data_IF_744882625793
#
_entry.id   IF_744882625793
#
_cell.length_a   1.000
_cell.length_b   1.000
_cell.length_c   1.000
_cell.angle_alpha   90.00
_cell.angle_beta   90.00
_cell.angle_gamma   90.00
#
_symmetry.space_group_name_H-M   'P 1'
#
loop_
_entity.id
_entity.type
_entity.pdbx_description
1 polymer ?
#
# COMPACT_ATOMS: atom_id res chain seq x y z
N UNK A 1 6.30 49.56 -24.84
CA UNK A 1 6.86 48.47 -23.70
C UNK A 1 6.10 48.62 -22.43
N UNK A 2 5.40 49.57 -22.14
CA UNK A 2 4.70 49.75 -21.19
C UNK A 2 3.39 49.22 -20.83
N UNK A 3 3.61 49.37 -22.49
CA UNK A 3 1.46 48.45 -23.04
C UNK A 3 1.84 46.89 -23.04
N UNK A 4 2.80 46.64 -23.49
CA UNK A 4 3.54 44.90 -23.18
C UNK A 4 3.55 44.71 -21.98
N UNK A 5 4.09 45.28 -21.03
CA UNK A 5 4.29 45.03 -19.76
C UNK A 5 2.72 44.67 -18.98
N UNK A 6 2.35 46.13 -18.89
CA UNK A 6 0.64 45.48 -18.99
C UNK A 6 0.08 44.90 -19.09
N UNK A 7 -0.31 44.32 -20.08
CA UNK A 7 -1.08 42.88 -20.67
C UNK A 7 -0.15 41.32 -20.04
N UNK A 8 1.18 41.74 -19.85
CA UNK A 8 1.92 40.24 -19.15
C UNK A 8 1.44 40.40 -17.91
N UNK A 9 1.16 41.96 -16.69
CA UNK A 9 1.05 41.69 -15.70
C UNK A 9 -0.79 40.78 -15.58
N UNK A 10 -1.40 41.38 -16.34
CA UNK A 10 -3.11 41.36 -16.19
C UNK A 10 -2.97 40.09 -16.65
N UNK A 11 -2.08 39.17 -17.67
CA UNK A 11 -2.14 37.80 -18.01
C UNK A 11 -1.95 36.92 -16.82
N UNK A 12 -0.87 37.60 -16.02
CA UNK A 12 -0.21 36.39 -14.76
C UNK A 12 -1.11 36.74 -13.59
N UNK A 13 -1.90 37.81 -13.38
CA UNK A 13 -2.55 37.85 -12.23
C UNK A 13 -3.83 36.98 -12.78
N UNK A 14 -4.76 36.46 -13.39
CA UNK A 14 -5.62 35.67 -14.39
C UNK A 14 -4.92 34.56 -14.46
N UNK A 15 -3.81 34.06 -14.91
CA UNK A 15 -3.45 32.80 -14.76
C UNK A 15 -3.48 32.50 -13.20
N UNK A 16 -3.02 33.40 -11.94
CA UNK A 16 -2.96 33.30 -10.17
C UNK A 16 -4.09 33.00 -10.01
N UNK A 17 -4.96 33.82 -10.52
CA UNK A 17 -6.29 33.46 -10.33
C UNK A 17 -7.18 32.41 -10.66
N UNK A 18 -6.58 31.95 -11.62
CA UNK A 18 -7.53 30.93 -12.29
C UNK A 18 -6.73 29.09 -11.33
N UNK A 19 -5.48 29.64 -11.23
CA UNK A 19 -4.57 27.89 -10.36
C UNK A 19 -6.02 28.52 -9.50
N UNK A 20 -5.57 29.68 -8.47
CA UNK A 20 -6.86 29.73 -6.84
C UNK A 20 -7.64 28.79 -7.32
N UNK A 21 -8.61 29.62 -8.09
CA UNK A 21 -10.13 28.67 -8.00
C UNK A 21 -9.92 27.66 -8.21
N UNK A 22 -9.34 27.28 -9.16
CA UNK A 22 -8.92 25.55 -9.23
C UNK A 22 -8.48 24.73 -8.13
N UNK A 23 -7.69 25.29 -7.39
CA UNK A 23 -6.87 24.45 -6.14
C UNK A 23 -8.01 24.55 -4.95
N UNK A 24 -9.02 25.54 -5.13
CA UNK A 24 -9.83 25.57 -3.94
C UNK A 24 -11.20 24.76 -4.14
N UNK A 25 -11.71 24.75 -5.86
CA UNK A 25 -12.75 23.64 -5.84
C UNK A 25 -12.06 22.60 -5.71
N UNK A 26 -11.16 22.10 -5.90
CA UNK A 26 -10.33 20.34 -5.72
C UNK A 26 -10.10 20.64 -4.02
N UNK A 27 -9.88 21.25 -3.43
CA UNK A 27 -10.00 21.03 -1.86
C UNK A 27 -10.79 21.51 -1.11
N UNK A 28 -11.55 22.26 -1.15
CA UNK A 28 -13.19 22.66 -0.26
C UNK A 28 -14.52 22.17 -1.02
N UNK A 29 -14.62 23.13 -2.27
CA UNK A 29 -15.82 23.24 -3.00
C UNK A 29 -16.51 21.64 -3.34
N UNK A 30 -15.45 21.07 -3.88
CA UNK A 30 -15.82 19.39 -4.42
C UNK A 30 -15.81 18.67 -3.59
N UNK A 31 -15.08 18.44 -2.50
CA UNK A 31 -15.24 17.80 -1.37
C UNK A 31 -16.85 17.60 -1.00
N UNK A 32 -17.49 18.58 -0.50
CA UNK A 32 -18.09 19.52 0.21
C UNK A 32 -19.57 18.88 -0.48
N UNK A 33 -19.37 18.90 -1.98
CA UNK A 33 -20.76 19.02 -2.50
C UNK A 33 -20.70 17.41 -2.66
N UNK A 34 -20.00 16.43 -3.08
CA UNK A 34 -20.17 14.82 -3.25
C UNK A 34 -20.59 14.80 -1.62
N UNK A 35 -20.17 15.27 -0.45
CA UNK A 35 -20.16 15.04 0.81
C UNK A 35 -21.98 15.38 0.71
N UNK A 36 -22.40 15.90 0.32
CA UNK A 36 -23.95 16.51 0.31
C UNK A 36 -24.96 15.71 -0.60
N UNK A 37 -24.05 14.89 -1.78
CA UNK A 37 -24.73 14.17 -2.41
C UNK A 37 -25.06 12.71 -1.54
N UNK A 38 -24.07 12.37 -1.22
CA UNK A 38 -23.83 10.83 -0.87
C UNK A 38 -24.77 11.38 0.60
N UNK A 39 -24.80 12.35 1.68
CA UNK A 39 -26.21 12.32 2.97
C UNK A 39 -26.86 12.17 2.33
N UNK A 40 -27.92 12.61 1.22
CA UNK A 40 -28.95 12.42 0.41
C UNK A 40 -29.40 11.34 -0.06
N UNK A 41 -28.31 10.57 -0.01
CA UNK A 41 -28.66 9.03 -0.27
C UNK A 41 -28.69 8.07 0.89
N UNK A 42 -28.60 8.90 1.98
CA UNK A 42 -28.37 8.23 2.91
C UNK A 42 -27.31 7.48 3.78
N UNK A 43 -26.06 7.77 2.94
CA UNK A 43 -25.21 7.32 3.54
C UNK A 43 -24.86 8.34 5.04
N UNK A 44 -24.28 7.29 5.96
CA UNK A 44 -23.80 8.14 6.96
C UNK A 44 -22.38 8.11 7.12
N UNK A 45 -21.33 8.86 8.31
CA UNK A 45 -19.77 9.28 7.91
C UNK A 45 -19.70 10.65 8.41
N UNK A 46 -18.36 10.46 8.71
CA UNK A 46 -17.43 11.63 8.90
C UNK A 46 -17.88 13.04 7.82
N UNK A 47 -17.66 13.63 8.70
CA UNK A 47 -17.65 15.55 8.08
C UNK A 47 -16.62 15.40 7.05
N UNK A 48 -16.39 16.27 6.33
CA UNK A 48 -15.00 16.50 5.33
C UNK A 48 -14.33 17.70 6.07
N UNK A 49 -12.94 16.98 6.45
CA UNK A 49 -12.02 18.19 6.94
C UNK A 49 -10.71 18.33 5.99
N UNK A 50 -10.38 19.24 6.38
CA UNK A 50 -9.58 20.01 5.30
C UNK A 50 -8.41 19.40 4.60
N UNK A 51 -8.12 18.80 3.58
CA UNK A 51 -6.85 18.34 2.81
C UNK A 51 -6.70 16.74 2.97
N UNK A 52 -6.54 16.72 4.64
CA UNK A 52 -5.74 15.45 5.22
C UNK A 52 -7.24 14.66 5.59
N UNK A 53 -8.23 15.26 5.70
CA UNK A 53 -10.06 13.97 5.83
C UNK A 53 -9.35 13.24 7.09
N UNK A 54 -9.53 11.98 6.97
CA UNK A 54 -9.84 10.91 8.11
C UNK A 54 -8.12 10.39 8.40
N UNK A 55 -7.13 10.87 7.86
CA UNK A 55 -5.51 10.13 7.58
C UNK A 55 -4.92 10.47 9.18
N UNK A 56 -5.53 12.01 9.74
CA UNK A 56 -4.90 12.14 10.99
C UNK A 56 -5.47 11.26 12.23
N UNK A 57 -6.72 11.24 12.59
CA UNK A 57 -7.36 10.23 13.20
C UNK A 57 -7.00 8.69 12.68
N UNK A 58 -6.92 8.21 11.62
CA UNK A 58 -6.65 7.09 11.49
C UNK A 58 -5.22 6.61 11.73
N UNK A 59 -3.96 7.26 11.74
CA UNK A 59 -2.66 7.66 12.26
C UNK A 59 -3.05 7.34 13.71
N UNK A 60 -3.99 8.14 14.55
CA UNK A 60 -3.87 7.77 16.12
C UNK A 60 -4.39 6.66 16.19
N UNK A 61 -5.00 6.24 15.69
CA UNK A 61 -5.73 4.76 15.87
C UNK A 61 -4.97 3.51 15.39
N UNK A 62 -4.04 3.78 14.67
CA UNK A 62 -2.65 2.96 14.45
C UNK A 62 -1.49 2.76 15.62
N UNK A 63 -1.15 3.84 16.16
CA UNK A 63 -0.28 4.26 17.28
C UNK A 63 -0.76 3.76 18.26
N UNK A 64 -2.12 3.85 19.08
CA UNK A 64 -2.76 3.33 19.72
C UNK A 64 -3.16 1.77 19.57
N UNK A 65 -3.39 1.19 18.94
CA UNK A 65 -3.57 -0.06 18.73
C UNK A 65 -2.34 -1.06 18.68
N UNK A 66 -1.22 -0.38 18.26
CA UNK A 66 0.09 -0.96 18.66
C UNK A 66 0.72 -0.87 19.91
N UNK A 67 0.56 0.23 20.51
CA UNK A 67 1.13 0.50 21.80
C UNK A 67 0.36 -0.41 22.91
N UNK A 68 -0.49 -0.86 22.57
CA UNK A 68 -1.09 -1.92 23.56
C UNK A 68 -0.83 -3.44 22.94
N UNK A 69 -0.25 -4.33 24.43
CA UNK A 69 -0.36 -5.82 23.94
C UNK A 69 -1.79 -6.59 23.91
N UNK A 70 -0.93 -7.93 23.13
CA UNK A 70 -2.45 -8.58 22.72
C UNK A 70 -2.65 -9.97 23.13
N UNK A 71 -3.41 -10.38 23.72
CA UNK A 71 -3.48 -11.91 23.73
C UNK A 71 -2.93 -13.15 22.78
N UNK A 72 -2.63 -14.20 22.84
CA UNK A 72 -2.76 -15.28 21.79
C UNK A 72 -4.11 -15.29 21.03
N UNK A 73 -4.99 -15.35 21.85
CA UNK A 73 -6.18 -15.64 21.88
C UNK A 73 -7.20 -14.87 21.18
N UNK A 74 -6.83 -13.65 21.55
CA UNK A 74 -7.70 -11.77 21.10
C UNK A 74 -7.49 -12.09 19.80
N UNK A 75 -8.82 -11.00 19.21
CA UNK A 75 -8.84 -11.02 18.04
C UNK A 75 -7.80 -9.95 17.56
N UNK A 76 -7.21 -10.60 16.32
CA UNK A 76 -6.32 -9.49 15.80
C UNK A 76 -6.71 -7.93 14.91
N UNK A 77 -7.85 -8.67 14.82
CA UNK A 77 -8.39 -7.25 13.24
C UNK A 77 -8.85 -5.99 14.28
N UNK A 78 -9.05 -5.86 15.39
CA UNK A 78 -8.58 -3.96 15.55
C UNK A 78 -7.69 -3.45 15.88
N UNK A 79 -6.40 -4.39 16.40
CA UNK A 79 -5.03 -4.30 16.55
C UNK A 79 -4.30 -4.03 15.00
N UNK A 80 -4.31 -4.46 14.05
CA UNK A 80 -3.70 -4.65 12.84
C UNK A 80 -4.76 -3.84 11.54
N UNK A 81 -6.10 -3.68 11.20
CA UNK A 81 -6.84 -2.94 11.33
C UNK A 81 -7.58 -1.97 11.61
N UNK A 82 -7.58 -1.20 12.29
CA UNK A 82 -8.47 -0.19 13.71
C UNK A 82 -9.32 0.41 12.85
N UNK A 83 -9.01 1.33 12.12
CA UNK A 83 -9.79 1.98 11.08
C UNK A 83 -10.90 1.39 10.30
N UNK A 84 -10.58 0.17 9.33
CA UNK A 84 -11.40 -0.51 8.70
C UNK A 84 -12.26 -1.34 9.55
N UNK A 85 -11.96 -1.93 10.86
CA UNK A 85 -13.03 -2.27 12.04
C UNK A 85 -13.70 -1.52 12.57
N UNK A 86 -13.55 0.06 12.63
CA UNK A 86 -14.29 0.96 12.55
C UNK A 86 -15.24 1.70 12.27
N UNK A 87 -14.60 1.51 10.74
CA UNK A 87 -15.55 2.07 9.51
C UNK A 87 -16.85 0.94 9.26
N UNK A 88 -15.99 -0.22 9.21
CA UNK A 88 -17.16 -1.30 9.08
C UNK A 88 -18.45 -1.49 9.75
N UNK A 89 -18.05 -0.87 11.68
CA UNK A 89 -19.11 -0.73 12.20
C UNK A 89 -20.08 0.13 12.51
N UNK A 90 -19.23 1.49 11.85
CA UNK A 90 -19.82 3.25 12.53
C UNK A 90 -20.25 4.14 11.40
N UNK A 91 -19.17 3.58 10.02
CA UNK A 91 -19.69 4.70 8.89
C UNK A 91 -19.79 4.01 7.26
N UNK A 92 -20.22 4.70 6.48
CA UNK A 92 -20.30 4.24 5.34
C UNK A 92 -19.64 5.45 4.18
N UNK A 93 -18.95 6.25 4.96
CA UNK A 93 -18.41 7.76 4.39
C UNK A 93 -16.96 8.14 5.03
N UNK A 94 -15.82 7.81 4.35
CA UNK A 94 -14.85 8.18 4.60
C UNK A 94 -13.89 9.46 4.03
N UNK A 95 -13.26 10.15 4.50
CA UNK A 95 -12.70 11.14 3.97
C UNK A 95 -10.71 10.41 3.47
N UNK A 96 -10.44 10.27 3.03
CA UNK A 96 -8.92 10.29 2.48
C UNK A 96 -8.52 11.57 1.78
N UNK A 97 -7.27 12.47 2.26
CA UNK A 97 -7.38 13.55 0.93
C UNK A 97 -8.24 14.61 0.66
N UNK A 98 -8.07 14.75 -0.79
CA UNK A 98 -9.27 15.53 -0.95
C UNK A 98 -10.14 14.61 -2.20
N UNK A 99 -10.44 13.30 -1.79
CA UNK A 99 -10.78 12.23 -2.54
C UNK A 99 -11.65 11.55 -1.31
N UNK A 100 -13.37 11.30 -1.72
CA UNK A 100 -14.04 10.57 -1.00
C UNK A 100 -14.20 9.39 -1.47
N UNK A 101 -14.17 8.54 -0.21
CA UNK A 101 -13.84 7.09 0.19
C UNK A 101 -15.40 6.40 0.28
N UNK A 102 -16.05 5.77 0.17
CA UNK A 102 -17.31 4.80 0.16
C UNK A 102 -16.46 3.26 0.48
N UNK A 103 -17.32 3.47 1.90
CA UNK A 103 -17.18 2.02 2.21
C UNK A 103 -18.06 1.02 1.89
N UNK A 104 -18.30 0.63 0.96
CA UNK A 104 -19.08 -0.25 0.99
C UNK A 104 -19.17 -1.84 1.55
N UNK A 105 -19.68 -1.91 2.96
CA UNK A 105 -19.35 -3.07 3.54
C UNK A 105 -20.73 -4.04 4.27
N UNK A 106 -22.06 -4.06 3.22
CA UNK A 106 -22.99 -5.11 3.49
C UNK A 106 -22.57 -5.75 2.14
N UNK A 107 -22.80 -7.23 2.74
CA UNK A 107 -22.18 -8.58 2.30
C UNK A 107 -22.69 -8.38 0.68
N UNK A 108 -24.14 -8.19 0.56
CA UNK A 108 -25.31 -8.39 -0.54
C UNK A 108 -24.29 -7.50 -1.61
N UNK A 109 -23.74 -6.28 -1.76
CA UNK A 109 -23.84 -4.84 -1.96
C UNK A 109 -22.37 -5.56 -2.62
N UNK A 110 -21.22 -5.80 -1.55
CA UNK A 110 -20.08 -5.94 -2.21
C UNK A 110 -20.20 -7.79 -3.60
N UNK A 111 -21.10 -8.55 -3.03
CA UNK A 111 -20.99 -9.55 -4.13
C UNK A 111 -21.86 -8.71 -5.77
N UNK A 112 -22.55 -8.04 -5.45
CA UNK A 112 -22.85 -7.48 -6.63
C UNK A 112 -22.06 -6.53 -7.35
N UNK A 113 -21.44 -5.84 -6.51
CA UNK A 113 -20.44 -4.54 -7.85
C UNK A 113 -19.00 -5.65 -7.73
N UNK A 114 -18.62 -6.88 -6.93
CA UNK A 114 -17.25 -7.06 -7.83
C UNK A 114 -18.04 -8.52 -8.87
N UNK A 115 -19.00 -8.83 -8.37
CA UNK A 115 -19.09 -10.38 -9.44
C UNK A 115 -20.14 -9.57 -10.59
N UNK A 116 -21.15 -8.83 -10.34
CA UNK A 116 -22.22 -8.89 -11.55
C UNK A 116 -22.07 -6.67 -12.29
N UNK A 117 -20.84 -5.77 -11.25
CA UNK A 117 -20.49 -4.81 -11.98
C UNK A 117 -19.32 -4.39 -11.99
N UNK A 118 -18.42 -5.50 -12.42
CA UNK A 118 -16.71 -5.24 -12.00
C UNK A 118 -15.73 -4.36 -13.48
N UNK A 119 -17.14 -4.33 -13.93
CA UNK A 119 -16.80 -3.72 -15.38
C UNK A 119 -17.03 -1.92 -15.32
N UNK A 120 -18.06 -1.69 -14.19
CA UNK A 120 -17.79 -0.58 -14.05
C UNK A 120 -17.23 0.51 -13.15
N UNK A 121 -16.33 -0.56 -12.20
CA UNK A 121 -15.31 -0.32 -11.73
C UNK A 121 -13.58 -0.45 -12.07
N UNK A 122 -12.73 0.78 -11.52
CA UNK A 122 -11.57 0.35 -11.89
C UNK A 122 -11.24 0.76 -10.65
N UNK A 123 -9.64 -0.81 -10.73
CA UNK A 123 -9.02 -0.57 -9.86
C UNK A 123 -8.05 0.52 -9.40
N UNK A 124 -8.61 1.59 -7.90
CA UNK A 124 -7.84 2.16 -7.39
C UNK A 124 -6.53 2.27 -7.42
N UNK A 125 -5.86 1.66 -8.22
CA UNK A 125 -4.47 1.38 -8.13
C UNK A 125 -3.55 2.88 -8.56
N UNK A 126 -4.01 3.58 -7.77
CA UNK A 126 -2.74 5.02 -7.56
C UNK A 126 -2.38 5.08 -6.71
N UNK A 127 -1.27 4.16 -6.55
CA UNK A 127 -0.07 3.97 -5.78
C UNK A 127 0.59 5.31 -6.20
N UNK A 128 0.19 6.19 -4.87
CA UNK A 128 0.92 7.52 -4.98
C UNK A 128 2.26 7.91 -4.77
N UNK A 129 2.88 6.56 -4.63
CA UNK A 129 4.17 6.60 -4.80
C UNK A 129 4.44 6.65 -6.20
N UNK A 130 5.33 7.31 -7.20
CA UNK A 130 5.55 7.03 -8.38
C UNK A 130 6.70 5.71 -8.88
N UNK A 131 7.55 5.99 -7.98
CA UNK A 131 8.37 5.15 -7.66
C UNK A 131 7.96 3.21 -8.00
N UNK A 132 7.37 3.12 -7.06
CA UNK A 132 6.08 2.22 -6.92
C UNK A 132 5.12 1.69 -8.07
N UNK A 133 4.98 2.70 -9.20
CA UNK A 133 4.33 2.46 -9.87
C UNK A 133 4.77 2.17 -11.06
N UNK A 134 6.33 2.30 -11.53
CA UNK A 134 7.12 2.36 -12.17
C UNK A 134 7.49 1.31 -12.43
N UNK A 135 7.59 0.14 -10.93
CA UNK A 135 8.48 -0.99 -10.57
C UNK A 135 7.49 -1.71 -11.02
N UNK A 136 5.97 -1.57 -10.30
CA UNK A 136 4.76 -2.68 -10.61
C UNK A 136 4.30 -2.47 -11.16
N UNK A 137 4.32 -3.50 -12.58
CA UNK A 137 3.19 -4.13 -13.38
C UNK A 137 2.52 -4.88 -12.89
N UNK A 138 2.16 -5.74 -14.73
CA UNK A 138 1.64 -6.78 -15.03
C UNK A 138 0.21 -6.74 -14.35
N UNK A 139 -0.63 -7.95 -13.95
CA UNK A 139 -2.40 -8.26 -14.16
C UNK A 139 -2.62 -6.93 -12.81
N UNK A 140 -1.86 -6.78 -11.51
CA UNK A 140 -2.34 -5.65 -10.55
C UNK A 140 -2.53 -4.50 -10.93
N UNK A 141 -1.88 -3.83 -12.45
CA UNK A 141 -2.32 -2.62 -13.16
C UNK A 141 -2.95 -2.74 -14.13
N UNK A 142 -3.01 -4.14 -15.15
CA UNK A 142 -3.59 -3.81 -15.86
C UNK A 142 -5.16 -3.72 -16.00
N UNK A 143 -5.76 -3.66 -16.91
CA UNK A 143 -7.72 -3.78 -17.04
C UNK A 143 -7.74 -3.95 -18.27
N UNK A 144 -9.13 -4.16 -18.00
CA UNK A 144 -10.11 -4.61 -19.23
C UNK A 144 -9.47 -5.72 -20.02
N UNK A 145 -9.16 -6.11 -21.46
CA UNK A 145 -8.59 -6.79 -21.92
C UNK A 145 -7.41 -6.66 -21.80
N UNK A 146 -6.59 -5.94 -21.68
CA UNK A 146 -5.23 -6.02 -21.62
C UNK A 146 -5.05 -7.17 -19.91
N UNK A 147 -5.99 -6.86 -18.99
CA UNK A 147 -6.21 -7.52 -17.70
C UNK A 147 -6.26 -9.15 -18.31
N UNK A 148 -7.62 -9.40 -19.08
CA UNK A 148 -7.72 -10.52 -19.64
C UNK A 148 -6.80 -11.86 -20.01
N UNK A 149 -6.15 -11.01 -20.82
CA UNK A 149 -5.43 -11.50 -21.60
C UNK A 149 -4.12 -12.29 -20.73
N UNK A 150 -3.91 -11.19 -20.10
CA UNK A 150 -2.66 -11.31 -19.11
C UNK A 150 -3.17 -12.64 -18.02
N UNK A 151 -4.33 -12.50 -17.66
CA UNK A 151 -4.59 -13.56 -16.78
C UNK A 151 -4.68 -14.22 -17.42
N UNK A 152 -5.58 -14.88 -18.64
CA UNK A 152 -5.59 -16.05 -18.77
C UNK A 152 -3.77 -16.59 -19.42
N UNK A 153 -2.88 -16.25 -19.62
CA UNK A 153 -1.86 -16.48 -19.94
C UNK A 153 -1.13 -16.75 -18.42
N UNK A 154 -1.10 -16.41 -17.76
CA UNK A 154 -0.89 -16.71 -16.12
C UNK A 154 -1.64 -18.01 -15.30
N UNK A 155 -3.03 -18.18 -15.60
CA UNK A 155 -3.69 -19.15 -15.11
C UNK A 155 -3.19 -20.43 -15.37
N UNK A 156 -2.33 -20.98 -15.93
CA UNK A 156 -2.23 -22.54 -15.95
C UNK A 156 -1.00 -22.84 -15.08
N UNK A 157 -0.41 -21.45 -14.88
CA UNK A 157 0.57 -21.75 -13.62
C UNK A 157 -0.01 -21.71 -12.08
N UNK A 158 -1.10 -21.55 -12.13
CA UNK A 158 -1.67 -21.55 -10.61
C UNK A 158 -3.05 -23.01 -10.80
N UNK A 159 -2.46 -23.49 -11.65
CA UNK A 159 -3.46 -24.96 -11.58
C UNK A 159 -3.14 -26.04 -10.05
N UNK A 160 -4.20 -26.92 -9.79
CA UNK A 160 -3.80 -27.69 -8.84
C UNK A 160 -2.64 -28.47 -9.40
N UNK A 161 -2.29 -29.35 -10.31
CA UNK A 161 -1.30 -30.28 -10.77
C UNK A 161 0.16 -29.28 -10.60
N UNK A 162 0.19 -27.78 -10.52
CA UNK A 162 1.08 -27.09 -11.21
C UNK A 162 1.57 -27.26 -9.41
N UNK A 163 0.51 -26.51 -8.56
CA UNK A 163 0.64 -26.19 -7.07
C UNK A 163 1.05 -27.37 -6.08
N UNK A 164 0.57 -29.20 -6.94
CA UNK A 164 1.09 -30.44 -6.37
C UNK A 164 3.14 -30.58 -6.38
N UNK A 165 3.53 -30.40 -7.74
CA UNK A 165 4.74 -30.16 -7.93
C UNK A 165 5.11 -29.41 -6.98
N UNK A 166 4.90 -28.25 -5.77
CA UNK A 166 5.71 -26.83 -5.51
C UNK A 166 5.63 -27.27 -4.02
N UNK A 167 4.79 -28.79 -3.74
CA UNK A 167 4.93 -28.97 -2.12
C UNK A 167 5.91 -29.56 -1.84
N UNK A 168 6.50 -30.70 -2.31
CA UNK A 168 7.71 -30.82 -2.37
C UNK A 168 8.59 -29.80 -1.83
N UNK A 169 8.83 -28.58 -2.64
CA UNK A 169 10.13 -27.58 -2.56
C UNK A 169 9.41 -26.42 -1.02
N UNK A 170 7.95 -26.55 -0.57
CA UNK A 170 7.51 -25.99 -0.02
C UNK A 170 8.22 -26.46 1.89
N UNK A 171 7.92 -28.26 1.39
CA UNK A 171 8.65 -29.07 2.60
C UNK A 171 10.31 -29.16 2.73
N UNK A 172 10.80 -28.69 1.78
CA UNK A 172 11.82 -28.83 2.00
C UNK A 172 12.86 -27.41 2.08
N UNK A 173 12.03 -26.56 1.67
CA UNK A 173 12.43 -25.17 2.56
C UNK A 173 12.33 -25.11 3.87
N UNK A 174 11.17 -25.51 4.59
CA UNK A 174 10.52 -25.94 5.75
C UNK A 174 11.63 -26.70 6.37
N UNK A 175 11.87 -27.44 6.28
CA UNK A 175 12.92 -28.70 6.57
C UNK A 175 14.08 -28.02 7.67
N UNK A 176 14.86 -27.17 6.49
CA UNK A 176 16.18 -26.71 6.64
C UNK A 176 15.81 -25.69 7.73
N UNK A 177 14.89 -24.92 7.86
CA UNK A 177 14.53 -23.67 9.15
C UNK A 177 14.25 -24.56 10.31
N UNK A 178 13.44 -25.98 9.94
CA UNK A 178 13.72 -26.85 11.46
C UNK A 178 14.41 -27.62 11.88
N UNK A 179 15.36 -27.73 11.09
CA UNK A 179 16.92 -28.42 11.44
C UNK A 179 17.56 -27.46 11.85
N UNK A 180 17.50 -25.92 11.66
CA UNK A 180 18.45 -24.65 12.35
C UNK A 180 17.66 -24.71 14.24
N UNK A 181 16.38 -24.53 14.19
CA UNK A 181 15.51 -24.01 15.21
C UNK A 181 16.04 -25.51 16.27
N UNK A 182 16.10 -26.88 15.79
CA UNK A 182 16.57 -27.84 16.71
C UNK A 182 18.01 -27.82 16.99
N UNK A 183 18.61 -27.13 16.42
CA UNK A 183 20.19 -26.60 17.21
C UNK A 183 20.00 -25.68 18.16
N UNK A 184 19.03 -25.03 18.32
CA UNK A 184 18.53 -23.65 18.91
C UNK A 184 18.02 -24.35 20.69
N UNK A 185 16.91 -25.13 20.55
CA UNK A 185 16.23 -25.70 21.40
C UNK A 185 16.88 -26.62 22.11
N UNK A 186 17.50 -26.48 23.75
CA UNK A 186 18.04 -27.21 24.54
C UNK A 186 16.98 -29.19 23.95
N UNK A 187 18.34 -29.92 24.13
CA UNK A 187 17.85 -31.17 24.12
C UNK A 187 17.70 -32.07 25.29
N UNK A 188 17.78 -31.31 26.44
CA UNK A 188 17.16 -31.32 27.92
C UNK A 188 15.82 -31.08 28.51
N UNK A 189 15.41 -31.16 27.40
CA UNK A 189 13.95 -31.55 27.41
C UNK A 189 13.29 -29.66 28.33
N UNK A 190 14.09 -28.93 28.62
CA UNK A 190 13.53 -27.31 29.03
C UNK A 190 12.95 -26.67 27.85
N UNK A 191 11.78 -26.12 27.91
CA UNK A 191 11.40 -25.10 27.22
C UNK A 191 12.11 -24.03 26.39
N UNK A 192 12.23 -24.35 25.16
CA UNK A 192 12.78 -23.70 24.05
C UNK A 192 12.04 -22.43 23.75
N UNK A 193 12.75 -21.45 23.37
CA UNK A 193 11.50 -20.30 22.71
C UNK A 193 12.28 -19.62 21.31
N UNK A 194 11.88 -19.78 20.32
CA UNK A 194 12.33 -19.61 19.15
C UNK A 194 11.40 -17.93 18.56
N UNK A 195 11.74 -17.14 18.62
CA UNK A 195 11.31 -16.05 17.09
C UNK A 195 11.23 -16.51 16.23
N UNK A 196 10.35 -16.81 15.56
CA UNK A 196 9.65 -17.25 14.35
C UNK A 196 9.82 -15.89 13.35
N UNK A 197 9.91 -15.22 13.47
CA UNK A 197 9.29 -13.55 13.16
C UNK A 197 10.24 -13.50 11.93
N UNK A 198 11.58 -13.64 11.91
CA UNK A 198 12.92 -13.42 11.12
C UNK A 198 12.83 -14.10 9.91
N UNK A 199 12.23 -15.75 10.52
CA UNK A 199 12.45 -17.22 9.52
C UNK A 199 11.37 -16.89 8.45
N UNK A 200 10.24 -16.17 8.42
CA UNK A 200 9.24 -15.84 7.28
C UNK A 200 9.59 -15.44 6.38
N UNK A 201 10.27 -14.02 5.97
CA UNK A 201 10.33 -13.77 4.56
C UNK A 201 11.37 -14.60 4.04
N UNK A 202 12.42 -15.35 4.38
CA UNK A 202 13.26 -16.01 4.15
C UNK A 202 12.84 -17.27 3.81
N UNK A 203 11.99 -17.75 4.29
CA UNK A 203 11.18 -19.32 4.26
C UNK A 203 10.12 -18.59 2.51
N UNK A 204 9.41 -18.04 2.98
CA UNK A 204 8.52 -17.09 1.66
C UNK A 204 8.91 -17.33 0.40
N UNK A 205 10.30 -16.06 0.53
CA UNK A 205 10.95 -15.78 -0.86
C UNK A 205 11.74 -17.14 -1.30
N UNK A 206 12.44 -17.55 -0.35
CA UNK A 206 12.77 -19.08 -0.93
C UNK A 206 12.18 -20.12 -1.58
N UNK A 207 10.39 -20.48 -1.15
CA UNK A 207 9.77 -20.46 -1.68
C UNK A 207 9.16 -20.03 -3.13
N UNK A 208 8.88 -19.10 -3.34
CA UNK A 208 8.20 -18.19 -4.39
C UNK A 208 9.50 -18.34 -5.69
N UNK A 209 10.97 -18.18 -4.59
CA UNK A 209 12.06 -18.11 -5.79
C UNK A 209 11.88 -19.74 -6.27
N UNK A 210 12.38 -20.30 -5.11
CA UNK A 210 12.32 -22.04 -6.18
C UNK A 210 11.43 -22.36 -7.17
N UNK A 211 10.03 -21.90 -6.79
CA UNK A 211 8.54 -22.36 -7.12
C UNK A 211 8.43 -21.94 -8.57
N UNK A 212 8.52 -20.46 -8.98
CA UNK A 212 8.08 -20.08 -9.69
C UNK A 212 9.42 -19.30 -10.73
N UNK A 213 10.41 -19.29 -10.35
CA UNK A 213 11.58 -18.90 -10.76
C UNK A 213 12.53 -20.11 -10.77
N UNK A 214 12.76 -20.88 -10.29
CA UNK A 214 13.34 -22.33 -10.37
C UNK A 214 15.03 -22.20 -10.17
N UNK A 215 15.27 -20.66 -9.13
CA UNK A 215 15.98 -19.83 -8.51
C UNK A 215 16.70 -19.63 -7.18
N UNK A 216 17.47 -19.72 -6.43
CA UNK A 216 17.78 -19.76 -5.22
C UNK A 216 17.12 -18.20 -4.85
N UNK A 217 16.45 -17.95 -3.71
CA UNK A 217 16.36 -16.62 -3.28
C UNK A 217 17.69 -16.61 -2.61
N UNK A 218 18.71 -15.68 -3.38
CA UNK A 218 19.86 -15.25 -3.09
C UNK A 218 19.90 -13.29 -2.16
N UNK A 219 20.67 -12.90 -1.42
CA UNK A 219 21.02 -11.57 -1.01
C UNK A 219 20.52 -10.90 -2.34
N UNK A 220 20.83 -11.38 -3.29
CA UNK A 220 20.32 -9.98 -4.29
C UNK A 220 18.47 -9.78 -4.26
N UNK A 221 17.97 -10.98 -4.59
CA UNK A 221 16.61 -11.12 -4.73
C UNK A 221 16.15 -10.61 -3.70
N UNK A 222 16.64 -10.85 -2.09
CA UNK A 222 16.32 -10.23 -0.72
C UNK A 222 16.00 -9.05 -0.97
N UNK A 223 16.88 -8.18 -1.50
CA UNK A 223 16.93 -7.09 -2.18
C UNK A 223 16.01 -6.11 -2.68
N UNK A 224 15.59 -7.09 -3.51
CA UNK A 224 14.32 -6.54 -4.40
C UNK A 224 12.88 -6.78 -4.12
N UNK A 225 12.77 -7.99 -3.23
CA UNK A 225 12.07 -8.47 -3.00
C UNK A 225 11.15 -8.25 -1.61
N UNK A 226 12.16 -7.75 -0.47
CA UNK A 226 11.88 -6.60 0.07
C UNK A 226 12.07 -5.25 -0.14
N UNK A 227 10.86 -4.75 -0.86
CA UNK A 227 10.56 -3.60 -1.14
C UNK A 227 11.67 -2.28 -0.71
N UNK A 228 12.65 -1.81 -0.87
CA UNK A 228 13.55 -1.19 -0.19
C UNK A 228 13.77 -1.67 1.35
N UNK A 229 15.30 -1.79 1.34
CA UNK A 229 15.86 -2.08 2.38
C UNK A 229 15.37 -1.06 2.87
N UNK A 230 14.93 -0.84 4.26
CA UNK A 230 15.30 -0.46 5.25
C UNK A 230 16.66 -0.69 5.27
N UNK A 231 17.09 0.35 5.41
CA UNK A 231 19.00 0.72 5.58
C UNK A 231 19.44 -0.23 7.35
N UNK A 232 19.57 -1.75 7.27
CA UNK A 232 20.13 -1.94 8.05
C UNK A 232 21.85 -1.67 8.86
N UNK A 233 22.34 -0.95 7.27
CA UNK A 233 23.37 -0.72 7.81
C UNK A 233 24.16 0.54 8.37
N UNK A 234 22.77 1.30 8.65
CA UNK A 234 23.09 2.48 10.08
C UNK A 234 23.61 1.48 11.56
N UNK A 235 24.96 1.23 11.32
CA UNK A 235 25.51 0.84 13.01
C UNK A 235 24.68 0.46 14.01
N UNK A 236 25.25 -0.69 14.82
CA UNK A 236 24.89 -1.14 16.36
C UNK A 236 25.72 -0.30 17.24
N UNK A 237 24.78 0.68 17.68
CA UNK A 237 25.33 1.37 19.18
C UNK A 237 23.63 2.19 20.16
N UNK A 238 23.09 1.60 20.88
CA UNK A 238 23.06 1.89 21.90
C UNK A 238 21.11 1.22 22.01
N UNK A 239 21.32 1.03 23.51
CA UNK A 239 20.37 0.34 24.39
C UNK A 239 19.70 1.55 24.50
N UNK A 240 17.95 0.92 24.22
CA UNK A 240 16.51 1.46 24.17
C UNK A 240 15.76 1.12 23.60
N UNK A 241 14.93 0.25 24.28
CA UNK A 241 13.10 0.31 24.25
C UNK A 241 12.37 -0.35 22.50
N UNK A 242 11.86 -1.20 22.39
CA UNK A 242 10.98 -1.31 21.48
C UNK A 242 10.20 -0.41 20.91
N UNK A 243 10.96 0.46 19.79
CA UNK A 243 9.72 1.36 18.84
C UNK A 243 10.32 0.89 17.36
N UNK A 244 10.84 -0.45 17.02
CA UNK A 244 10.63 -0.68 16.17
C UNK A 244 9.31 -1.21 15.06
N UNK A 245 8.48 -1.51 15.48
CA UNK A 245 7.29 -1.91 15.20
C UNK A 245 6.31 -0.55 14.34
N UNK A 246 5.99 0.34 14.96
CA UNK A 246 5.53 1.89 14.33
C UNK A 246 6.13 2.42 13.45
N UNK A 247 7.58 2.48 13.11
CA UNK A 247 8.43 3.04 12.07
C UNK A 247 8.03 2.37 10.97
N UNK A 248 7.78 0.93 10.76
CA UNK A 248 7.90 0.20 9.77
C UNK A 248 6.56 -0.23 9.03
N UNK A 249 5.40 0.83 9.78
CA UNK A 249 3.74 0.25 9.38
C UNK A 249 3.85 2.50 8.78
N UNK A 250 4.06 2.82 9.53
CA UNK A 250 4.89 4.58 9.33
C UNK A 250 4.92 4.24 8.00
N UNK A 251 6.55 4.03 7.19
CA UNK A 251 7.30 3.60 5.96
C UNK A 251 6.05 3.01 5.15
N UNK A 252 5.43 1.72 5.01
CA UNK A 252 4.41 1.76 4.50
C UNK A 252 2.91 2.34 4.21
N UNK A 253 2.50 3.31 5.15
CA UNK A 253 1.35 4.59 4.88
C UNK A 253 2.24 5.75 4.73
N UNK A 254 3.50 5.87 4.35
CA UNK A 254 4.26 7.19 4.25
C UNK A 254 4.18 6.96 2.88
N UNK A 255 4.59 5.67 1.83
CA UNK A 255 4.65 5.31 0.40
C UNK A 255 2.92 5.70 -0.34
N UNK A 256 2.21 5.72 0.65
CA UNK A 256 0.50 5.93 0.61
C UNK A 256 0.74 7.21 1.32
N UNK A 257 1.12 8.69 0.09
CA UNK A 257 0.71 10.15 -0.22
C UNK A 257 -1.00 9.97 0.03
N UNK A 258 -1.65 10.51 0.79
CA UNK A 258 -2.98 10.34 0.80
C UNK A 258 -3.45 11.23 0.04
N UNK A 259 -3.19 12.02 -0.88
CA UNK A 259 -3.24 12.73 -1.99
C UNK A 259 -2.02 13.06 -3.03
N UNK A 260 -2.95 13.37 -4.30
CA UNK A 260 -1.67 13.67 -5.34
C UNK A 260 -1.72 14.98 -5.39
N UNK A 261 -1.26 15.82 -5.40
CA UNK A 261 -1.48 17.33 -5.58
C UNK A 261 -0.84 17.30 -7.33
N UNK A 262 -1.96 18.07 -8.02
CA UNK A 262 -1.88 18.53 -9.45
C UNK A 262 -1.04 19.21 -9.82
N UNK A 263 -0.44 18.38 -10.87
CA UNK A 263 0.67 19.43 -11.20
C UNK A 263 2.49 18.96 -10.32
N UNK A 264 2.09 17.71 -9.20
CA UNK A 264 3.45 17.66 -8.14
C UNK A 264 4.90 16.81 -9.10
N UNK A 265 4.19 16.18 -10.08
CA UNK A 265 5.03 15.23 -11.28
C UNK A 265 5.64 16.22 -11.53
N UNK A 266 6.01 17.10 -11.80
CA UNK A 266 6.43 18.06 -12.41
C UNK A 266 7.44 18.65 -11.98
N UNK A 267 7.42 18.87 -10.25
CA UNK A 267 8.58 19.47 -9.33
C UNK A 267 9.43 18.45 -9.38
N UNK A 268 11.03 19.45 -9.37
CA UNK A 268 12.38 18.28 -9.32
C UNK A 268 12.84 17.64 -7.99
N UNK A 269 11.80 17.42 -6.89
CA UNK A 269 11.77 16.79 -5.75
C UNK A 269 12.79 15.05 -6.30
N UNK A 270 13.30 15.09 -5.06
CA UNK A 270 14.55 13.69 -4.96
C UNK A 270 13.20 12.31 -5.58
N UNK A 271 12.17 12.39 -5.28
CA UNK A 271 11.15 11.07 -5.40
C UNK A 271 11.21 11.29 -6.72
N UNK A 272 10.57 12.49 -7.85
CA UNK A 272 10.51 12.46 -9.13
C UNK A 272 11.74 12.54 -10.18
N UNK A 273 12.54 12.77 -9.71
CA UNK A 273 13.73 12.42 -10.23
C UNK A 273 13.97 10.88 -10.20
N UNK A 274 14.43 9.96 -9.16
CA UNK A 274 14.77 8.96 -9.11
C UNK A 274 13.68 8.37 -9.87
N UNK A 275 12.32 8.26 -9.76
CA UNK A 275 11.20 7.70 -10.36
C UNK A 275 11.27 8.00 -11.88
N UNK A 276 12.04 8.75 -12.52
CA UNK A 276 12.05 9.22 -14.08
C UNK A 276 13.66 8.59 -14.84
N UNK A 277 14.99 8.72 -13.31
CA UNK A 277 15.94 7.46 -13.96
C UNK A 277 15.58 6.35 -13.77
N UNK A 278 14.25 5.63 -13.00
CA UNK A 278 14.21 4.30 -12.90
C UNK A 278 13.29 3.89 -14.68
N UNK A 279 12.51 5.07 -14.65
CA UNK A 279 12.22 5.41 -15.88
C UNK A 279 12.97 4.79 -17.73
N UNK A 280 13.76 5.22 -17.07
CA UNK A 280 15.10 5.40 -18.57
C UNK A 280 15.71 4.14 -18.31
N UNK A 281 16.08 4.26 -17.01
CA UNK A 281 16.63 2.50 -17.18
C UNK A 281 15.77 1.13 -17.63
N UNK A 282 14.46 1.55 -17.68
CA UNK A 282 13.97 0.43 -17.82
C UNK A 282 13.67 0.21 -19.70
N UNK A 283 13.55 1.57 -19.86
CA UNK A 283 12.97 2.18 -21.51
C UNK A 283 14.24 1.58 -22.33
N UNK A 284 16.00 1.69 -22.20
CA UNK A 284 16.77 1.37 -22.22
C UNK A 284 17.34 0.57 -22.44
N UNK A 285 16.58 -0.56 -22.35
CA UNK A 285 16.48 -2.12 -22.64
C UNK A 285 15.32 -3.06 -23.56
#
# INVERSE_FOLDING_TARGET
>A
MKMFASIATFSLIAILVTIGCRFLNWVWFRPKRIEKVLRKQGLKGNSYRFLFGDAKETSNMYEESYSKPIGISDDITPRVMPFSYKIIKTYEIVHVGGAETIGVHNGRGVDEVVINKHTSFHKSFKISNLIFRRLIGGVIRYEGEKWSQNRKKLNPLFHLDRHKGMVATMQRQCEKILDEWSSIVPNDGSPGVVDIFPYLPDYTGSVVSYTLFSTPFTSAVKRTDTGSTMDNTAQPRRSGRERRLPRRLEDVTSYAQPFNIPGEQYLPTKKYRRANAIENELTDT
#
